data_IF_162393839636
#
_entry.id   IF_162393839636
#
_cell.length_a   1.000
_cell.length_b   1.000
_cell.length_c   1.000
_cell.angle_alpha   90.00
_cell.angle_beta   90.00
_cell.angle_gamma   90.00
#
_symmetry.space_group_name_H-M   'P 1'
#
loop_
_entity.id
_entity.type
_entity.pdbx_description
1 polymer ?
#
# COMPACT_ATOMS: atom_id res chain seq x y z
N UNK A 1 -23.62 -7.43 16.83
CA UNK A 1 -22.89 -7.41 15.27
C UNK A 1 -21.42 -7.60 15.16
N UNK A 2 -20.79 -7.69 16.52
CA UNK A 2 -19.22 -7.89 16.26
C UNK A 2 -19.41 -9.88 16.78
N UNK A 3 -20.35 -10.53 16.98
CA UNK A 3 -20.40 -11.82 16.70
C UNK A 3 -20.08 -12.64 15.31
N UNK A 4 -20.70 -11.64 14.31
CA UNK A 4 -21.27 -11.93 13.02
C UNK A 4 -19.41 -11.46 11.92
N UNK A 5 -19.04 -12.65 11.55
CA UNK A 5 -17.47 -13.15 10.87
C UNK A 5 -16.98 -11.37 9.91
N UNK A 6 -18.50 -10.98 9.31
CA UNK A 6 -17.64 -9.58 8.12
C UNK A 6 -17.21 -8.58 9.02
N UNK A 7 -18.60 -8.47 10.13
CA UNK A 7 -18.03 -7.52 11.35
C UNK A 7 -17.31 -7.65 12.14
N UNK A 8 -16.70 -8.89 12.57
CA UNK A 8 -15.32 -8.66 13.14
C UNK A 8 -14.02 -8.56 12.10
N UNK A 9 -14.15 -8.96 10.71
CA UNK A 9 -13.39 -8.74 9.90
C UNK A 9 -12.93 -7.20 9.44
N UNK A 10 -14.23 -6.28 9.61
CA UNK A 10 -14.13 -4.51 9.19
C UNK A 10 -13.11 -4.35 10.21
N UNK A 11 -13.72 -5.00 11.50
CA UNK A 11 -12.81 -4.12 12.92
C UNK A 11 -11.35 -4.62 13.19
N UNK A 12 -11.20 -5.92 12.43
CA UNK A 12 -9.95 -5.85 12.41
C UNK A 12 -9.06 -5.41 11.53
N UNK A 13 -9.80 -4.82 10.17
CA UNK A 13 -9.03 -3.79 9.27
C UNK A 13 -9.01 -2.56 10.11
N UNK A 14 -9.45 -2.50 10.74
CA UNK A 14 -9.73 -0.68 11.80
C UNK A 14 -8.86 -0.75 12.31
N UNK A 15 -8.82 -1.81 13.20
CA UNK A 15 -7.93 -2.10 14.28
C UNK A 15 -6.16 -1.50 14.01
N UNK A 16 -6.03 -2.95 12.90
CA UNK A 16 -4.78 -2.66 12.34
C UNK A 16 -4.32 -1.84 11.65
N UNK A 17 -5.14 -1.08 11.03
CA UNK A 17 -5.17 0.11 10.21
C UNK A 17 -4.61 1.71 11.40
N UNK A 18 -5.12 0.97 12.28
CA UNK A 18 -4.84 2.20 13.14
C UNK A 18 -3.56 2.32 13.91
N UNK A 19 -3.44 0.67 14.03
CA UNK A 19 -2.10 0.40 14.65
C UNK A 19 -0.90 0.84 13.99
N UNK A 20 -1.17 0.62 12.38
CA UNK A 20 -0.07 1.38 11.45
C UNK A 20 0.44 2.66 11.92
N UNK A 21 -1.01 3.83 12.14
CA UNK A 21 -0.94 5.05 12.28
C UNK A 21 -0.12 5.28 13.08
N UNK A 22 -0.58 4.64 14.24
CA UNK A 22 0.23 4.78 15.21
C UNK A 22 1.47 4.83 15.55
N UNK A 23 2.18 3.69 14.84
CA UNK A 23 3.62 3.03 14.73
C UNK A 23 4.32 3.80 13.57
N UNK A 24 3.87 4.25 12.86
CA UNK A 24 4.57 5.35 11.38
C UNK A 24 4.31 6.76 11.50
N UNK A 25 5.29 7.42 12.03
CA UNK A 25 4.89 8.85 11.81
C UNK A 25 5.50 9.35 10.91
N UNK A 26 5.25 8.96 9.49
CA UNK A 26 4.56 9.08 7.50
C UNK A 26 3.36 9.15 7.94
N UNK A 27 2.39 9.25 8.84
CA UNK A 27 1.06 9.13 8.55
C UNK A 27 0.54 10.40 9.09
N UNK A 28 1.31 10.62 10.27
CA UNK A 28 0.81 11.47 11.17
C UNK A 28 1.89 13.53 11.14
N UNK A 29 3.14 12.83 10.90
CA UNK A 29 4.30 13.99 11.26
C UNK A 29 4.42 14.97 10.30
N UNK A 30 4.20 14.90 9.02
CA UNK A 30 4.15 16.02 8.26
C UNK A 30 2.82 16.03 7.93
N UNK A 31 1.42 16.24 8.65
CA UNK A 31 0.39 16.35 7.96
C UNK A 31 -0.58 17.29 6.85
N UNK A 32 0.21 18.44 7.66
CA UNK A 32 -0.05 19.69 7.06
C UNK A 32 1.22 19.96 6.34
N UNK A 33 2.22 19.63 5.83
CA UNK A 33 3.00 19.98 5.36
C UNK A 33 2.77 18.92 3.94
N UNK A 34 3.53 19.75 2.71
CA UNK A 34 3.20 18.74 1.13
C UNK A 34 4.30 18.02 0.72
N UNK A 35 5.31 18.20 1.96
CA UNK A 35 6.77 17.17 1.69
C UNK A 35 6.24 15.59 2.14
N UNK A 36 4.64 15.63 3.11
CA UNK A 36 5.00 14.36 3.63
C UNK A 36 3.95 13.28 2.79
N UNK A 37 3.61 13.64 0.88
CA UNK A 37 2.43 13.06 0.76
C UNK A 37 3.33 13.45 -0.93
N UNK A 38 3.26 12.30 -1.65
CA UNK A 38 3.87 12.50 -2.99
C UNK A 38 2.90 11.23 -4.36
N UNK A 39 2.36 11.52 -4.43
CA UNK A 39 1.85 11.04 -5.62
C UNK A 39 2.48 9.98 -6.82
N UNK A 40 2.58 9.24 -7.24
CA UNK A 40 2.98 8.33 -7.50
C UNK A 40 2.16 7.87 -8.71
N UNK A 41 1.42 7.31 -8.70
CA UNK A 41 0.17 7.15 -9.32
C UNK A 41 -1.03 8.05 -9.69
N UNK A 42 -1.77 8.76 -10.33
CA UNK A 42 -2.97 9.66 -10.09
C UNK A 42 -4.01 9.55 -11.38
N UNK A 43 -2.69 9.30 -12.23
CA UNK A 43 -3.63 9.74 -13.63
C UNK A 43 -4.19 8.41 -14.17
N UNK A 44 -4.13 6.62 -13.65
CA UNK A 44 -5.03 6.27 -14.42
C UNK A 44 -6.14 5.84 -14.32
N UNK A 45 -6.96 6.38 -15.01
CA UNK A 45 -8.50 6.42 -14.78
C UNK A 45 -9.00 5.64 -15.57
N UNK A 46 -8.62 4.41 -16.05
CA UNK A 46 -8.73 3.53 -17.32
C UNK A 46 -8.59 2.10 -16.75
N UNK A 47 -7.89 2.02 -15.65
CA UNK A 47 -7.39 0.85 -14.48
C UNK A 47 -7.99 1.20 -13.37
N UNK A 48 -8.20 2.40 -12.68
CA UNK A 48 -8.73 2.72 -11.57
C UNK A 48 -7.47 2.28 -10.42
N UNK A 49 -6.54 2.45 -11.01
CA UNK A 49 -5.38 2.06 -9.42
C UNK A 49 -4.33 3.65 -9.04
N UNK A 50 -4.33 3.85 -7.92
CA UNK A 50 -4.17 4.92 -7.32
C UNK A 50 -2.71 4.56 -6.46
N UNK A 51 -1.74 4.86 -6.47
CA UNK A 51 -0.29 5.11 -5.11
C UNK A 51 0.02 6.21 -5.25
N UNK A 52 0.41 6.33 -4.09
CA UNK A 52 1.21 7.44 -2.98
C UNK A 52 2.16 6.99 -2.15
N UNK A 53 3.05 8.04 -2.10
CA UNK A 53 4.09 8.00 -0.57
C UNK A 53 3.34 9.00 0.28
N UNK A 54 3.93 8.30 1.41
CA UNK A 54 3.69 9.45 2.99
C UNK A 54 5.30 9.16 3.34
N UNK A 55 5.93 10.29 3.80
CA UNK A 55 7.23 10.60 4.19
C UNK A 55 6.98 11.12 5.75
N UNK A 56 8.04 10.53 6.48
CA UNK A 56 8.10 11.43 7.78
C UNK A 56 9.45 12.08 7.59
N UNK A 57 9.35 13.11 8.40
CA UNK A 57 10.50 14.22 8.56
C UNK A 57 12.08 13.55 7.73
N UNK A 58 12.62 14.29 6.96
CA UNK A 58 13.47 13.65 6.61
C UNK A 58 13.54 12.35 5.90
N UNK A 59 12.55 11.64 5.23
CA UNK A 59 11.84 10.60 4.31
C UNK A 59 12.83 9.23 5.05
N UNK A 60 12.99 9.40 6.39
CA UNK A 60 13.61 7.96 6.83
C UNK A 60 12.83 6.85 7.12
N UNK A 61 11.66 6.98 7.20
CA UNK A 61 10.42 5.61 7.16
C UNK A 61 9.31 6.56 6.40
N UNK A 62 9.20 5.55 4.79
CA UNK A 62 8.04 6.15 4.08
C UNK A 62 6.99 4.95 4.05
N UNK A 63 5.88 5.19 3.55
CA UNK A 63 4.45 3.86 3.06
C UNK A 63 4.26 4.53 1.98
N UNK A 64 4.41 3.00 1.17
CA UNK A 64 3.33 3.56 -0.38
C UNK A 64 2.55 2.83 -0.04
N UNK A 65 1.37 3.47 -0.47
CA UNK A 65 -0.15 3.06 -0.75
C UNK A 65 -0.08 2.47 -1.76
N UNK A 66 -0.64 1.01 -2.19
CA UNK A 66 -1.44 0.79 -3.36
C UNK A 66 -2.55 0.72 -3.57
N UNK A 67 -3.35 1.15 -4.11
CA UNK A 67 -4.90 1.03 -4.41
C UNK A 67 -5.45 0.84 -5.51
N UNK A 68 -6.43 -0.80 -5.52
CA UNK A 68 -7.10 -0.73 -6.64
C UNK A 68 -8.68 -0.71 -6.18
N UNK A 69 -9.23 -0.23 -7.18
CA UNK A 69 -10.88 0.13 -7.03
C UNK A 69 -11.37 -0.28 -8.34
N UNK A 70 -10.98 -1.60 -8.62
CA UNK A 70 -11.75 -2.34 -9.53
C UNK A 70 -11.67 -3.74 -9.51
N UNK A 71 -13.24 -4.50 -9.85
CA UNK A 71 -13.03 -5.95 -9.77
C UNK A 71 -11.91 -6.99 -10.17
N UNK A 72 -10.84 -6.22 -10.99
CA UNK A 72 -9.72 -6.67 -11.98
C UNK A 72 -8.70 -7.07 -10.83
N UNK A 73 -8.62 -8.49 -10.62
CA UNK A 73 -7.04 -8.64 -9.55
C UNK A 73 -6.06 -8.83 -11.10
N UNK A 74 -4.75 -7.63 -10.64
CA UNK A 74 -3.57 -7.40 -11.62
C UNK A 74 -2.78 -8.54 -10.62
N UNK A 75 -1.97 -9.68 -11.26
CA UNK A 75 -1.30 -10.77 -10.76
C UNK A 75 0.42 -10.06 -10.87
N UNK A 76 0.93 -9.48 -12.17
CA UNK A 76 2.13 -8.76 -12.50
C UNK A 76 1.87 -7.30 -12.30
N UNK A 77 1.21 -6.74 -11.38
CA UNK A 77 1.04 -4.82 -11.48
C UNK A 77 2.24 -4.67 -11.11
N UNK A 78 3.02 -3.56 -11.96
CA UNK A 78 4.26 -3.12 -11.23
C UNK A 78 4.22 -1.87 -10.73
N UNK A 79 4.42 -1.51 -10.03
CA UNK A 79 4.28 -0.33 -9.01
C UNK A 79 5.45 0.34 -8.51
N UNK A 80 5.66 1.53 -9.40
CA UNK A 80 6.77 2.69 -9.13
C UNK A 80 7.22 2.84 -7.95
N UNK A 81 8.22 3.42 -7.49
CA UNK A 81 8.56 3.78 -6.57
C UNK A 81 9.72 4.55 -6.23
N UNK A 82 9.71 6.00 -5.80
CA UNK A 82 11.05 6.19 -5.90
C UNK A 82 12.56 6.51 -4.50
N UNK A 83 12.78 4.78 -4.97
CA UNK A 83 13.68 3.86 -3.60
C UNK A 83 14.33 3.15 -4.44
N UNK A 84 15.51 2.45 -4.20
CA UNK A 84 15.90 1.15 -4.77
C UNK A 84 15.87 0.51 -3.13
N UNK A 85 15.95 1.04 -2.04
CA UNK A 85 15.78 0.28 -0.49
C UNK A 85 14.59 -1.04 -0.80
N UNK A 86 14.53 -2.05 -0.14
CA UNK A 86 13.93 -2.48 0.25
C UNK A 86 12.57 -2.51 0.57
N UNK A 87 11.01 -2.78 0.09
CA UNK A 87 9.80 -2.57 0.56
C UNK A 87 9.06 -3.32 1.01
N UNK A 88 8.91 -3.35 2.20
CA UNK A 88 8.50 -4.32 3.24
C UNK A 88 7.00 -4.33 2.92
N UNK A 89 6.01 -5.54 2.73
CA UNK A 89 4.28 -5.04 2.81
C UNK A 89 4.03 -5.39 4.32
N UNK A 90 3.71 -4.41 4.61
CA UNK A 90 3.41 -4.05 5.99
C UNK A 90 1.83 -4.12 6.06
N UNK A 91 0.49 -3.95 5.71
CA UNK A 91 -0.72 -4.42 5.41
C UNK A 91 -1.35 -4.19 4.14
N UNK A 92 -1.80 -5.63 4.12
CA UNK A 92 -2.55 -6.28 2.55
C UNK A 92 -4.20 -6.30 2.98
N UNK A 93 -4.73 -5.86 3.02
CA UNK A 93 -6.56 -5.66 2.42
C UNK A 93 -7.18 -7.36 2.08
N UNK A 94 -5.97 -7.87 1.34
CA UNK A 94 -7.04 -9.84 0.84
C UNK A 94 -6.58 -10.22 2.18
N UNK A 95 -5.72 -10.54 3.32
CA UNK A 95 -5.66 -11.31 4.31
C UNK A 95 -6.85 -11.86 4.25
N UNK A 96 -7.22 -12.68 4.83
CA UNK A 96 -8.31 -13.50 5.87
C UNK A 96 -9.06 -13.07 6.97
N UNK A 97 -8.27 -12.35 7.81
CA UNK A 97 -8.62 -11.74 9.12
C UNK A 97 -9.34 -10.46 8.48
N UNK A 98 -9.29 -9.89 7.31
CA UNK A 98 -10.02 -8.51 6.68
C UNK A 98 -11.09 -9.19 5.65
N UNK A 99 -11.36 -10.42 5.60
CA UNK A 99 -12.32 -10.68 4.54
C UNK A 99 -11.74 -10.88 3.30
N UNK A 100 -10.52 -11.19 3.05
CA UNK A 100 -9.64 -11.02 1.56
C UNK A 100 -9.87 -12.80 1.06
N UNK A 101 -8.91 -13.18 0.44
CA UNK A 101 -8.98 -14.61 -0.49
C UNK A 101 -7.95 -15.09 0.56
N UNK A 102 -6.81 -14.73 1.24
CA UNK A 102 -6.01 -14.66 1.96
C UNK A 102 -4.70 -15.91 1.32
N UNK A 103 -4.72 -15.19 0.00
CA UNK A 103 -3.88 -15.89 -1.13
C UNK A 103 -2.32 -15.07 -0.14
N UNK A 104 -1.17 -15.78 0.28
CA UNK A 104 -0.04 -15.55 0.41
C UNK A 104 0.72 -14.90 -0.61
N UNK A 105 1.42 -14.26 0.10
CA UNK A 105 2.30 -13.07 -0.68
C UNK A 105 3.69 -13.05 0.27
N UNK A 106 4.83 -12.82 -0.92
CA UNK A 106 6.12 -12.44 -0.26
C UNK A 106 5.47 -10.98 0.77
N UNK A 107 6.80 -10.84 1.71
CA UNK A 107 6.67 -9.55 2.72
C UNK A 107 7.65 -8.65 2.22
N UNK A 108 9.03 -9.13 0.90
CA UNK A 108 10.24 -8.30 0.74
C UNK A 108 9.54 -8.37 -0.67
N UNK A 109 10.14 -6.74 -1.27
CA UNK A 109 10.28 -6.22 -2.46
C UNK A 109 11.23 -5.93 -2.86
N UNK A 110 11.87 -6.38 -3.93
CA UNK A 110 13.25 -5.51 -4.19
C UNK A 110 12.95 -4.55 -5.48
N UNK A 111 13.00 -3.19 -5.51
CA UNK A 111 12.41 -2.32 -6.38
C UNK A 111 14.02 -2.89 -7.53
N UNK A 112 13.79 -2.34 -8.59
CA UNK A 112 14.64 -3.30 -9.91
C UNK A 112 14.54 -1.85 -10.62
N UNK A 113 15.55 -1.44 -11.00
CA UNK A 113 15.75 -0.30 -12.08
C UNK A 113 15.17 -0.46 -13.76
N UNK A 114 13.75 -0.40 -13.23
CA UNK A 114 13.29 -0.51 -14.62
C UNK A 114 11.72 1.17 -14.25
N UNK A 115 11.80 2.06 -15.20
CA UNK A 115 10.94 2.87 -15.01
C UNK A 115 9.80 3.05 -15.23
N UNK A 116 8.52 3.44 -14.14
CA UNK A 116 7.67 3.09 -14.47
C UNK A 116 7.11 4.24 -13.21
N UNK A 117 5.09 4.33 -13.98
CA UNK A 117 4.75 5.56 -13.42
C UNK A 117 6.03 6.59 -12.99
N UNK A 118 6.53 7.75 -13.99
CA UNK A 118 7.48 8.28 -13.44
C UNK A 118 8.65 7.92 -12.38
N UNK A 119 8.48 7.06 -12.03
CA UNK A 119 10.04 6.50 -10.92
C UNK A 119 10.95 5.78 -11.81
N UNK A 120 12.71 5.80 -11.56
CA UNK A 120 13.22 4.90 -11.67
C UNK A 120 13.06 3.67 -11.70
N UNK A 121 12.97 3.12 -10.42
CA UNK A 121 12.43 2.19 -9.99
C UNK A 121 11.37 1.44 -9.54
N UNK A 122 10.80 0.02 -9.67
CA UNK A 122 9.84 -0.28 -9.59
C UNK A 122 10.09 -1.85 -9.27
N UNK A 123 8.98 -2.48 -8.79
CA UNK A 123 8.73 -4.05 -8.44
C UNK A 123 7.64 -4.65 -8.96
N UNK A 124 7.09 -5.68 -9.00
CA UNK A 124 5.42 -6.39 -9.51
C UNK A 124 5.14 -7.64 -8.71
N UNK A 125 3.79 -6.78 -8.12
CA UNK A 125 3.26 -6.98 -6.76
C UNK A 125 2.05 -7.61 -7.22
N UNK A 126 1.50 -8.97 -6.96
CA UNK A 126 -0.09 -9.43 -7.26
C UNK A 126 -1.22 -8.77 -6.24
N UNK A 127 -2.01 -7.41 -7.05
CA UNK A 127 -2.48 -6.99 -6.55
C UNK A 127 -3.97 -7.24 -6.65
N UNK A 128 -4.32 -7.38 -5.55
CA UNK A 128 -6.04 -8.21 -5.73
C UNK A 128 -7.33 -6.87 -5.98
N UNK A 129 -8.13 -7.44 -6.16
CA UNK A 129 -9.38 -6.79 -7.04
C UNK A 129 -9.82 -6.11 -5.61
N UNK A 130 -10.17 -4.49 -5.97
CA UNK A 130 -11.04 -4.17 -4.61
C UNK A 130 -9.84 -4.14 -3.38
N UNK A 131 -8.22 -4.38 -3.62
CA UNK A 131 -7.36 -4.13 -2.46
C UNK A 131 -6.44 -2.88 -2.14
N UNK A 132 -5.88 -2.91 -0.93
CA UNK A 132 -5.12 -1.80 -0.49
C UNK A 132 -3.90 -2.73 0.09
N UNK A 133 -2.74 -2.53 -0.93
CA UNK A 133 -1.46 -2.65 0.00
C UNK A 133 -0.93 -1.79 0.91
N UNK A 134 -0.37 -1.53 1.73
CA UNK A 134 0.96 -1.02 2.25
C UNK A 134 2.19 -1.17 1.99
N UNK A 135 3.47 -0.87 1.79
CA UNK A 135 4.88 -1.18 2.19
C UNK A 135 5.53 -0.13 2.84
N UNK A 136 6.23 -0.22 3.56
CA UNK A 136 7.30 0.30 4.36
C UNK A 136 8.82 0.54 3.92
N UNK A 137 9.14 1.57 3.88
CA UNK A 137 10.48 1.75 3.45
C UNK A 137 11.46 2.68 4.01
#
# INVERSE_FOLDING_TARGET
LLSEEPHQQIQNWYRDLLHLYKKNPALYELDNDPAGFEWINKDDIFRSIFSFVRHSKGKKKNLLFVCNFTPVAREDYRVGVPTKRQCKLVLNSDEKEYGGSGEKRKEIYKPVKKECDGQKYSFAYPLPAYGVAVFEY
#
